data_IF_771337056515
#
_entry.id   IF_771337056515
#
_cell.length_a   1.000
_cell.length_b   1.000
_cell.length_c   1.000
_cell.angle_alpha   90.00
_cell.angle_beta   90.00
_cell.angle_gamma   90.00
#
_symmetry.space_group_name_H-M   'P 1'
#
loop_
_entity.id
_entity.type
_entity.pdbx_description
1 polymer ?
#
# COMPACT_ATOMS: atom_id res chain seq x y z
N UNK A 1 -12.91 -30.74 -19.71
CA UNK A 1 -13.05 -29.91 -19.48
C UNK A 1 -13.57 -29.02 -19.56
N UNK A 2 -14.02 -28.98 -19.64
CA UNK A 2 -13.90 -27.44 -19.62
C UNK A 2 -13.41 -26.83 -18.65
N UNK A 3 -13.50 -28.05 -17.93
CA UNK A 3 -13.05 -27.58 -16.40
C UNK A 3 -11.69 -27.10 -16.88
N UNK A 4 -10.82 -26.85 -17.85
CA UNK A 4 -10.01 -26.05 -17.91
C UNK A 4 -9.89 -25.44 -18.31
N UNK A 5 -11.52 -24.91 -18.37
CA UNK A 5 -11.65 -23.13 -18.97
C UNK A 5 -10.81 -22.76 -17.43
N UNK A 6 -9.33 -22.23 -18.07
CA UNK A 6 -9.34 -21.72 -16.81
C UNK A 6 -9.25 -20.26 -16.69
N UNK A 7 -10.50 -20.07 -16.14
CA UNK A 7 -10.79 -18.30 -15.53
C UNK A 7 -9.55 -17.79 -15.67
N UNK A 8 -9.28 -16.19 -15.91
CA UNK A 8 -8.15 -15.69 -16.01
C UNK A 8 -8.22 -15.78 -14.31
N UNK A 9 -6.90 -15.19 -13.77
CA UNK A 9 -7.29 -14.91 -12.40
C UNK A 9 -6.87 -13.92 -12.54
N UNK A 10 -7.32 -13.28 -11.43
CA UNK A 10 -7.06 -11.72 -10.87
C UNK A 10 -7.92 -10.83 -11.97
N UNK A 11 -7.50 -9.57 -11.74
CA UNK A 11 -9.02 -8.00 -12.07
C UNK A 11 -8.39 -8.49 -13.60
N UNK A 12 -9.21 -7.63 -14.13
CA UNK A 12 -9.31 -7.35 -15.65
C UNK A 12 -9.30 -5.88 -16.03
N UNK A 13 -9.96 -5.10 -15.36
CA UNK A 13 -10.23 -4.05 -15.61
C UNK A 13 -9.59 -3.02 -14.54
N UNK A 14 -9.35 -1.75 -14.65
CA UNK A 14 -9.30 -0.44 -13.58
C UNK A 14 -10.47 -0.14 -13.19
N UNK A 15 -10.06 -0.06 -11.48
CA UNK A 15 -10.99 0.84 -10.73
C UNK A 15 -11.66 2.08 -11.20
N UNK A 16 -12.81 2.57 -11.01
CA UNK A 16 -13.21 4.12 -11.33
C UNK A 16 -12.38 4.96 -10.76
N UNK A 17 -12.22 5.17 -9.95
CA UNK A 17 -11.04 6.04 -8.94
C UNK A 17 -9.63 5.82 -8.59
N UNK A 18 -8.54 6.48 -9.46
CA UNK A 18 -6.81 5.87 -9.32
C UNK A 18 -6.69 6.90 -7.62
N UNK A 19 -5.64 6.06 -7.05
CA UNK A 19 -5.00 6.72 -6.02
C UNK A 19 -3.72 6.84 -6.22
N UNK A 20 -2.95 7.49 -6.11
CA UNK A 20 -1.52 7.68 -6.29
C UNK A 20 -0.57 7.27 -5.28
N UNK A 21 0.58 6.39 -5.67
CA UNK A 21 1.20 5.25 -4.08
C UNK A 21 2.02 6.44 -3.96
N UNK A 22 2.55 6.55 -2.91
CA UNK A 22 3.32 7.09 -2.09
C UNK A 22 4.80 6.39 -2.11
N UNK A 23 5.81 6.97 -2.05
CA UNK A 23 7.23 6.03 -1.98
C UNK A 23 7.24 5.80 -0.95
N UNK A 24 7.79 3.89 -0.96
CA UNK A 24 7.91 3.36 0.16
C UNK A 24 6.78 3.05 0.65
N UNK A 25 5.66 3.17 0.74
CA UNK A 25 4.04 2.97 0.52
C UNK A 25 4.08 1.72 1.20
N UNK A 26 3.44 0.87 2.18
CA UNK A 26 2.87 -0.16 2.54
C UNK A 26 2.32 -1.10 1.57
N UNK A 27 2.25 -1.86 0.77
CA UNK A 27 1.37 -2.45 -0.51
C UNK A 27 0.07 -2.60 0.01
N UNK A 28 -0.12 -3.01 1.12
CA UNK A 28 -1.51 -3.48 2.14
C UNK A 28 -1.85 -2.02 2.14
N UNK A 29 -1.42 -1.27 2.91
CA UNK A 29 -1.74 0.45 2.83
C UNK A 29 -2.25 0.91 1.53
N UNK A 30 -1.46 0.93 0.07
CA UNK A 30 -2.28 1.31 -0.75
C UNK A 30 -3.15 0.55 -1.54
N UNK A 31 -3.37 -0.41 -1.27
CA UNK A 31 -4.59 -1.71 -1.72
C UNK A 31 -5.67 -1.23 -0.61
N UNK A 32 -5.41 -0.86 0.63
CA UNK A 32 -6.62 -0.30 1.37
C UNK A 32 -7.00 1.01 0.85
N UNK A 33 -6.28 2.30 0.59
CA UNK A 33 -6.62 3.36 0.25
C UNK A 33 -7.87 3.02 -1.16
N UNK A 34 -6.79 2.44 -2.00
CA UNK A 34 -7.72 2.00 -3.23
C UNK A 34 -9.26 1.56 -3.17
N UNK A 35 -9.05 0.73 -1.94
CA UNK A 35 -10.34 0.48 -2.14
C UNK A 35 -11.52 0.96 -1.33
N UNK A 36 -11.01 1.81 -0.53
CA UNK A 36 -11.42 3.05 0.29
C UNK A 36 -12.28 3.88 -0.83
N UNK A 37 -11.16 4.51 -1.98
CA UNK A 37 -11.85 5.22 -2.88
C UNK A 37 -12.78 4.69 -3.49
N UNK A 38 -12.81 3.42 -4.01
CA UNK A 38 -14.07 2.91 -4.78
C UNK A 38 -14.82 2.49 -4.09
N UNK A 39 -15.30 2.67 -2.69
CA UNK A 39 -15.98 2.28 -2.25
C UNK A 39 -16.30 0.82 -1.62
N UNK A 40 -15.04 0.04 -1.50
CA UNK A 40 -15.06 -2.01 -1.93
C UNK A 40 -14.07 -1.76 -0.52
N UNK A 41 -15.28 -3.12 0.00
CA UNK A 41 -14.28 -4.24 0.74
C UNK A 41 -12.50 -4.21 0.50
N UNK A 42 -11.89 -3.69 2.04
CA UNK A 42 -9.97 -3.87 1.86
C UNK A 42 -9.92 -5.53 1.61
N UNK A 43 -10.77 -6.94 2.78
CA UNK A 43 -10.48 -7.89 1.97
C UNK A 43 -10.97 -8.32 0.69
N UNK A 44 -11.70 -7.67 0.07
CA UNK A 44 -12.62 -7.89 -1.21
C UNK A 44 -11.41 -7.20 -2.05
N UNK A 45 -10.88 -6.35 -2.16
CA UNK A 45 -9.77 -5.90 -2.89
C UNK A 45 -8.74 -7.00 -3.06
N UNK A 46 -7.94 -6.97 -1.49
CA UNK A 46 -7.17 -8.10 -1.40
C UNK A 46 -6.91 -9.02 -2.06
N UNK A 47 -8.37 -9.73 -2.38
CA UNK A 47 -8.41 -11.17 -2.31
C UNK A 47 -8.38 -10.77 -3.99
N UNK A 48 -8.28 -9.57 -4.74
CA UNK A 48 -8.01 -9.86 -6.30
C UNK A 48 -6.88 -9.22 -6.84
N UNK A 49 -6.54 -8.31 -5.85
CA UNK A 49 -4.96 -7.93 -6.66
C UNK A 49 -3.59 -9.46 -5.27
N UNK A 50 -4.02 -10.14 -4.66
CA UNK A 50 -2.96 -11.50 -4.17
C UNK A 50 -3.88 -12.77 -4.85
N UNK A 51 -3.10 -13.44 -4.74
CA UNK A 51 -3.54 -15.05 -4.29
C UNK A 51 -4.59 -15.64 -3.55
N UNK A 52 -4.45 -15.02 -2.72
CA UNK A 52 -5.76 -14.87 -1.20
C UNK A 52 -6.06 -13.43 -0.80
N UNK A 53 -6.97 -13.31 0.31
CA UNK A 53 -6.93 -12.27 0.93
C UNK A 53 -5.49 -12.31 1.70
N UNK A 54 -5.08 -12.98 2.41
CA UNK A 54 -3.71 -12.74 2.92
C UNK A 54 -2.31 -12.90 2.64
N UNK A 55 -2.59 -12.87 1.29
CA UNK A 55 -1.43 -13.13 0.48
C UNK A 55 -0.98 -11.80 -0.14
N UNK A 56 0.18 -11.09 -0.47
CA UNK A 56 0.85 -10.31 -0.39
C UNK A 56 -0.03 -9.91 -1.53
N UNK A 57 0.08 -8.10 -2.33
CA UNK A 57 -0.29 -8.20 -3.04
C UNK A 57 0.51 -7.89 -4.46
N UNK A 58 0.36 -8.90 -5.41
CA UNK A 58 0.96 -9.14 -6.75
C UNK A 58 1.13 -7.74 -7.91
N UNK A 59 2.26 -7.04 -7.95
CA UNK A 59 2.40 -5.81 -8.85
C UNK A 59 1.93 -5.63 -9.84
N UNK A 60 1.65 -7.08 -10.62
CA UNK A 60 1.32 -6.82 -12.02
C UNK A 60 -0.69 -6.75 -11.65
N UNK A 61 -1.48 -7.04 -10.77
CA UNK A 61 -2.52 -7.39 -10.56
C UNK A 61 -2.89 -5.95 -9.71
N UNK A 62 -2.08 -5.42 -8.96
CA UNK A 62 -2.12 -3.99 -8.68
C UNK A 62 -2.18 -3.05 -9.85
N UNK A 63 -1.57 -3.18 -10.62
CA UNK A 63 -1.18 -2.06 -12.05
C UNK A 63 -2.28 -1.92 -12.52
N UNK A 64 -2.96 -3.28 -12.43
CA UNK A 64 -4.72 -3.43 -13.66
C UNK A 64 -5.33 -2.26 -12.73
N UNK A 65 -5.36 -2.55 -11.48
CA UNK A 65 -6.89 -1.91 -10.98
C UNK A 65 -6.82 -0.90 -10.76
N UNK A 66 -5.03 -0.31 -10.45
CA UNK A 66 -5.00 0.99 -10.39
C UNK A 66 -4.81 1.76 -11.37
N UNK A 67 -5.03 1.22 -12.20
CA UNK A 67 -4.08 2.14 -13.05
C UNK A 67 -2.73 2.88 -13.42
N UNK A 68 -2.20 2.12 -13.13
CA UNK A 68 -0.68 2.61 -12.93
C UNK A 68 0.24 1.67 -13.41
N UNK A 69 1.23 2.28 -14.06
CA UNK A 69 2.31 1.38 -14.68
C UNK A 69 2.84 0.65 -13.52
N UNK A 70 2.77 -1.07 -14.08
CA UNK A 70 3.98 -1.67 -13.17
C UNK A 70 5.02 -1.31 -12.51
N UNK A 71 5.76 -0.90 -13.21
CA UNK A 71 7.24 -0.28 -13.12
C UNK A 71 7.00 0.65 -11.87
N UNK A 72 5.82 1.60 -12.19
CA UNK A 72 5.62 2.34 -10.34
C UNK A 72 5.45 2.11 -9.30
N UNK A 73 4.31 0.95 -9.86
CA UNK A 73 3.76 0.16 -8.34
C UNK A 73 5.72 -0.32 -7.64
N UNK A 74 5.94 -1.32 -8.87
CA UNK A 74 7.54 -1.80 -8.23
C UNK A 74 8.47 -1.06 -7.72
N UNK A 75 8.46 0.44 -7.98
CA UNK A 75 9.29 1.06 -7.51
C UNK A 75 9.06 1.72 -6.34
N UNK A 76 7.47 2.26 -5.97
CA UNK A 76 7.11 3.07 -4.87
C UNK A 76 6.83 2.05 -3.79
N UNK A 77 6.38 0.69 -4.28
CA UNK A 77 5.48 -0.25 -2.89
C UNK A 77 6.60 -1.11 -2.36
N UNK A 78 5.94 -1.37 -0.75
CA UNK A 78 7.22 -1.69 -0.55
C UNK A 78 6.49 -3.39 -0.17
N UNK A 79 6.45 -4.51 0.16
CA UNK A 79 5.73 -5.75 0.54
C UNK A 79 4.71 -6.20 -0.65
N UNK A 80 4.95 -6.06 -1.83
CA UNK A 80 4.63 -6.96 -2.75
C UNK A 80 4.80 -8.15 -2.83
N UNK A 81 3.94 -9.06 -3.63
CA UNK A 81 4.31 -10.56 -3.50
C UNK A 81 5.80 -10.32 -4.45
N UNK A 82 6.46 -11.26 -3.96
CA UNK A 82 7.71 -11.35 -4.50
C UNK A 82 9.00 -11.07 -4.28
N UNK A 83 8.61 -10.28 -3.16
CA UNK A 83 9.70 -8.92 -2.69
C UNK A 83 10.26 -10.20 -1.54
N UNK A 84 11.66 -10.25 -2.17
CA UNK A 84 12.39 -11.11 -0.98
C UNK A 84 12.91 -10.10 -0.16
N UNK A 85 13.18 -9.05 0.38
CA UNK A 85 13.28 -8.50 1.60
C UNK A 85 12.01 -8.51 2.07
N UNK A 86 12.68 -8.81 3.87
CA UNK A 86 12.04 -8.81 4.90
C UNK A 86 12.05 -7.46 5.28
N UNK A 87 10.64 -7.30 6.01
CA UNK A 87 10.43 -6.26 6.05
C UNK A 87 10.53 -5.70 7.32
N UNK A 88 10.85 -4.67 7.61
CA UNK A 88 10.92 -4.52 9.43
C UNK A 88 9.66 -3.49 9.80
N UNK A 89 8.92 -3.90 10.59
CA UNK A 89 7.85 -3.82 11.14
C UNK A 89 8.34 -2.22 12.31
N UNK A 90 9.82 -1.96 12.51
CA UNK A 90 9.28 -0.59 13.32
C UNK A 90 9.97 0.52 11.74
N UNK A 91 10.14 -0.03 10.84
CA UNK A 91 10.25 1.27 9.68
C UNK A 91 9.26 1.67 8.76
N UNK A 92 7.89 0.58 9.28
CA UNK A 92 6.73 1.37 8.65
C UNK A 92 5.90 1.96 10.11
N UNK A 93 5.70 3.12 9.69
CA UNK A 93 5.30 4.30 10.41
C UNK A 93 4.29 4.70 9.32
N UNK A 94 3.19 5.75 10.16
CA UNK A 94 2.69 6.99 9.42
C UNK A 94 3.10 7.98 8.82
N UNK A 95 2.78 8.49 7.91
CA UNK A 95 3.09 9.61 6.61
C UNK A 95 2.61 10.92 8.23
N UNK A 96 3.33 12.25 7.62
CA UNK A 96 2.77 13.02 8.95
C UNK A 96 1.38 13.63 8.33
N UNK A 97 0.11 13.25 9.13
CA UNK A 97 -1.24 13.68 8.93
C UNK A 97 -1.21 14.65 8.74
N UNK A 98 -0.67 15.81 8.83
CA UNK A 98 -0.79 17.55 8.21
C UNK A 98 -0.60 17.31 7.11
N UNK A 99 0.56 16.54 6.68
CA UNK A 99 1.23 16.97 4.84
C UNK A 99 0.02 15.60 4.47
N UNK A 100 -0.85 14.87 5.16
CA UNK A 100 -1.91 14.07 4.42
C UNK A 100 -3.19 14.71 4.01
N UNK A 101 -3.52 15.36 4.64
CA UNK A 101 -4.14 16.40 5.17
C UNK A 101 -4.43 17.40 4.24
N UNK A 102 -3.23 17.99 3.98
CA UNK A 102 -2.67 19.11 2.51
C UNK A 102 -2.99 18.65 1.27
N UNK A 103 -2.90 17.29 1.53
CA UNK A 103 -3.54 16.55 0.20
C UNK A 103 -4.80 15.93 0.17
N UNK A 104 -5.73 16.43 1.03
CA UNK A 104 -7.04 15.64 1.23
C UNK A 104 -7.19 14.46 1.76
N UNK A 105 -6.37 13.89 1.85
CA UNK A 105 -6.25 11.91 2.62
C UNK A 105 -6.33 12.32 4.15
N UNK A 106 -7.57 11.57 4.19
CA UNK A 106 -7.79 11.68 5.74
C UNK A 106 -7.30 10.20 6.31
N UNK A 107 -6.93 8.90 6.04
CA UNK A 107 -6.79 8.22 6.50
C UNK A 107 -4.91 7.83 6.53
N UNK A 108 -4.57 7.61 7.44
CA UNK A 108 -3.19 7.54 7.71
C UNK A 108 -2.45 7.15 6.77
N UNK A 109 -1.44 6.94 6.17
CA UNK A 109 -0.74 6.16 4.75
C UNK A 109 0.56 6.24 5.42
N UNK A 110 0.75 4.53 5.65
CA UNK A 110 1.94 3.80 6.32
C UNK A 110 3.02 3.09 5.35
N UNK A 111 4.41 3.94 5.50
CA UNK A 111 5.42 3.73 4.43
C UNK A 111 6.20 3.15 5.00
N UNK A 112 7.40 2.34 4.70
CA UNK A 112 8.38 1.87 5.24
C UNK A 112 9.66 2.80 5.15
N UNK A 113 9.73 4.07 5.91
CA UNK A 113 10.39 4.79 6.05
C UNK A 113 11.79 4.11 6.49
N UNK A 114 13.15 5.14 5.99
CA UNK A 114 14.26 5.14 6.64
C UNK A 114 14.12 5.52 7.98
N UNK A 115 14.81 4.93 8.60
CA UNK A 115 15.35 4.70 10.33
C UNK A 115 15.26 6.00 10.81
N UNK A 116 16.58 6.66 10.18
CA UNK A 116 16.96 8.09 10.33
C UNK A 116 15.44 9.26 10.21
N UNK A 117 14.39 9.02 8.85
CA UNK A 117 13.37 9.64 9.11
C UNK A 117 12.43 9.64 9.85
N UNK A 118 12.76 10.76 11.30
CA UNK A 118 11.98 10.49 12.26
C UNK A 118 10.25 11.71 12.74
N UNK A 119 11.16 13.10 11.78
CA UNK A 119 10.50 13.94 12.29
C UNK A 119 9.84 14.64 11.09
N UNK A 120 8.61 15.15 10.67
CA UNK A 120 8.02 15.95 9.83
C UNK A 120 8.92 17.36 9.32
N UNK A 121 9.94 17.74 9.17
CA UNK A 121 10.38 19.42 9.13
C UNK A 121 8.95 20.44 8.83
N UNK A 122 8.39 20.22 8.17
CA UNK A 122 7.28 21.21 7.19
C UNK A 122 6.46 21.13 8.56
N UNK A 123 6.03 20.20 9.39
CA UNK A 123 4.64 20.56 10.54
C UNK A 123 5.64 19.83 11.91
N UNK A 124 6.79 19.42 11.86
CA UNK A 124 7.65 19.44 13.10
C UNK A 124 6.98 18.65 14.04
N UNK A 125 6.51 17.11 13.47
CA UNK A 125 5.74 16.36 14.25
C UNK A 125 6.78 14.92 14.03
N UNK A 126 6.69 14.27 14.94
CA UNK A 126 7.27 13.01 15.27
C UNK A 126 6.36 12.02 14.57
N UNK A 127 7.27 11.33 13.63
CA UNK A 127 7.11 10.18 12.65
C UNK A 127 7.92 9.14 12.71
N UNK A 128 8.72 8.63 13.78
CA UNK A 128 9.23 8.00 13.95
C UNK A 128 8.50 6.92 14.82
N UNK A 129 9.82 5.82 14.96
CA UNK A 129 8.46 4.60 16.14
C UNK A 129 7.99 5.41 17.07
N UNK A 130 7.10 4.68 17.80
CA UNK A 130 6.10 5.02 18.76
C UNK A 130 7.05 5.49 20.09
N UNK A 131 6.79 6.66 20.79
CA UNK A 131 7.42 7.16 21.90
C UNK A 131 7.69 6.21 22.84
N UNK A 132 6.63 5.09 23.26
CA UNK A 132 6.73 4.80 24.68
C UNK A 132 7.53 3.52 24.39
N UNK A 133 8.17 3.83 23.53
CA UNK A 133 9.36 2.01 22.95
C UNK A 133 10.24 2.22 23.80
N UNK A 134 10.18 4.08 24.15
CA UNK A 134 11.82 4.20 24.18
C UNK A 134 11.57 4.57 25.59
N UNK A 135 10.84 4.03 26.44
CA UNK A 135 11.16 4.42 28.00
C UNK A 135 10.68 2.86 28.39
N UNK A 136 12.36 2.03 28.22
CA UNK A 136 13.13 0.91 28.63
C UNK A 136 12.86 0.17 30.18
#
# INVERSE_FOLDING_TARGET
MATNRAWPRGPRQQLPRTVTPFAWEAATCYTARLAHANHIGTYTLRGHVGESCGARPRSDWLAIVSGQPEQVIQTRLRGLAGDPAALKQNLRRPLCRRCMAGKGIREPVYCYLPAHLTVCHRHQRWIGPPAHTVIG
#
